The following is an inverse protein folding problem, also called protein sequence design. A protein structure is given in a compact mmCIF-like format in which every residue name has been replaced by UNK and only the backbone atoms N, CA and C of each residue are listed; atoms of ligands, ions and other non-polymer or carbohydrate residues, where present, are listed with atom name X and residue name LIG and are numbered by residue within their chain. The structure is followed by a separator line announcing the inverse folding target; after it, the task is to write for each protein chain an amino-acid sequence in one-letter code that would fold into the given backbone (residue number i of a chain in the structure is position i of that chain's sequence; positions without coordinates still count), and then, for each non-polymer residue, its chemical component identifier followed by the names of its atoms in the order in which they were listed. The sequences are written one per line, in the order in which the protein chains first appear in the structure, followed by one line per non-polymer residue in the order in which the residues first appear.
data_IF_165852509996
#
_entry.id   IF_165852509996
#
_cell.length_a   1.000
_cell.length_b   1.000
_cell.length_c   1.000
_cell.angle_alpha   90.00
_cell.angle_beta   90.00
_cell.angle_gamma   90.00
#
_symmetry.space_group_name_H-M   'P 1'
#
loop_
_entity.id
_entity.type
_entity.pdbx_description
1 polymer ?
#
# COMPACT_ATOMS: atom_id res chain seq x y z
N UNK A 1 -14.75 -11.52 9.79
CA UNK A 1 -16.46 -11.40 10.24
C UNK A 1 -16.80 -10.77 8.85
N UNK A 2 -18.00 -11.45 8.10
CA UNK A 2 -18.45 -11.06 7.17
C UNK A 2 -20.00 -10.05 7.68
N UNK A 3 -19.39 -9.03 6.63
CA UNK A 3 -20.34 -7.83 7.14
C UNK A 3 -21.78 -8.02 6.33
N UNK A 4 -22.39 -8.38 7.34
CA UNK A 4 -23.91 -8.69 6.59
C UNK A 4 -24.64 -7.46 6.45
N UNK A 5 -24.09 -6.27 6.32
CA UNK A 5 -24.85 -4.84 6.26
C UNK A 5 -24.26 -4.98 4.42
N UNK A 6 -22.56 -4.79 4.25
CA UNK A 6 -22.49 -4.65 2.95
C UNK A 6 -23.57 -5.72 2.04
N UNK A 7 -23.97 -6.87 2.25
CA UNK A 7 -24.42 -8.30 1.50
C UNK A 7 -25.87 -7.84 1.72
N UNK A 8 -26.58 -6.94 2.30
CA UNK A 8 -27.81 -6.43 2.50
C UNK A 8 -27.53 -5.17 1.90
N UNK A 9 -27.16 -4.51 1.81
CA UNK A 9 -27.08 -3.27 0.33
C UNK A 9 -26.81 -3.81 -0.79
N UNK A 10 -25.66 -5.11 -1.29
CA UNK A 10 -25.52 -5.37 -2.58
C UNK A 10 -26.96 -6.49 -2.77
N UNK A 11 -27.80 -7.32 -1.76
CA UNK A 11 -28.96 -7.76 -1.74
C UNK A 11 -30.16 -6.49 -2.37
N UNK A 12 -30.28 -5.62 -1.43
CA UNK A 12 -31.50 -4.55 -1.82
C UNK A 12 -31.07 -3.81 -3.64
N UNK A 13 -30.35 -3.82 -3.88
CA UNK A 13 -29.40 -3.57 -4.66
C UNK A 13 -29.92 -4.41 -6.40
N UNK A 14 -30.11 -5.96 -5.98
CA UNK A 14 -30.89 -6.80 -6.71
C UNK A 14 -32.55 -7.39 -6.79
N UNK A 15 -33.39 -6.12 -5.65
CA UNK A 15 -34.53 -6.74 -5.13
C UNK A 15 -35.33 -5.48 -5.16
N UNK A 16 -34.58 -4.34 -5.74
CA UNK A 16 -35.28 -3.02 -6.30
C UNK A 16 -36.61 -3.36 -6.82
N UNK A 17 -37.95 -3.11 -6.38
CA UNK A 17 -39.42 -3.69 -7.29
C UNK A 17 -39.67 -2.64 -8.15
N UNK A 18 -38.71 -2.93 -9.40
CA UNK A 18 -39.51 -2.56 -10.83
C UNK A 18 -37.87 -3.26 -11.54
N UNK A 19 -38.46 -4.12 -12.58
CA UNK A 19 -38.20 -4.64 -13.07
C UNK A 19 -37.09 -4.60 -14.72
N UNK A 20 -36.69 -3.54 -14.27
CA UNK A 20 -35.91 -2.53 -15.70
C UNK A 20 -34.38 -2.71 -14.41
N UNK A 21 -33.65 -2.64 -15.08
CA UNK A 21 -31.78 -2.37 -14.65
C UNK A 21 -31.92 -0.69 -14.85
N UNK A 22 -31.33 -0.21 -13.49
CA UNK A 22 -31.73 0.76 -13.45
C UNK A 22 -30.21 1.09 -14.49
N UNK A 23 -30.35 1.96 -15.18
CA UNK A 23 -29.08 2.20 -16.00
C UNK A 23 -28.44 3.61 -14.91
N UNK A 24 -27.00 3.89 -15.39
CA UNK A 24 -26.40 5.42 -14.65
C UNK A 24 -27.17 6.31 -15.47
N UNK A 25 -27.80 7.30 -14.62
CA UNK A 25 -28.09 9.01 -15.02
C UNK A 25 -26.87 9.23 -15.53
N UNK A 26 -26.42 10.22 -16.45
CA UNK A 26 -25.37 11.00 -16.54
C UNK A 26 -25.66 12.41 -16.91
N UNK A 27 -25.16 12.98 -15.26
CA UNK A 27 -25.26 14.86 -15.28
C UNK A 27 -23.67 15.62 -15.73
N UNK A 28 -23.91 16.82 -16.14
CA UNK A 28 -22.80 17.37 -16.69
C UNK A 28 -22.85 18.43 -15.81
N UNK A 29 -21.91 18.86 -15.06
CA UNK A 29 -22.19 20.34 -13.89
C UNK A 29 -21.69 21.56 -14.81
N UNK A 30 -21.30 22.59 -14.38
CA UNK A 30 -21.13 23.86 -14.44
C UNK A 30 -19.71 24.07 -15.26
N UNK A 31 -18.80 23.65 -14.75
CA UNK A 31 -17.01 23.11 -14.97
C UNK A 31 -16.66 22.19 -15.85
N UNK A 32 -17.94 21.39 -16.26
CA UNK A 32 -17.96 20.11 -17.69
C UNK A 32 -17.44 19.03 -16.89
N UNK A 33 -17.25 19.09 -15.37
CA UNK A 33 -17.41 17.65 -15.43
C UNK A 33 -19.03 16.55 -15.61
N UNK A 34 -18.71 15.56 -15.81
CA UNK A 34 -19.40 14.40 -16.10
C UNK A 34 -19.53 13.13 -14.91
N UNK A 35 -20.85 12.99 -14.54
CA UNK A 35 -20.93 11.60 -13.58
C UNK A 35 -22.15 11.28 -14.13
N UNK A 36 -21.86 10.05 -13.78
CA UNK A 36 -22.69 8.99 -14.03
C UNK A 36 -23.50 8.05 -12.87
N UNK A 37 -24.59 8.54 -12.66
CA UNK A 37 -25.21 7.59 -11.16
C UNK A 37 -25.90 6.20 -10.88
N UNK A 38 -26.16 6.35 -9.91
CA UNK A 38 -27.18 5.32 -9.96
C UNK A 38 -28.21 5.57 -8.53
N UNK A 39 -29.12 5.84 -7.98
CA UNK A 39 -29.74 5.97 -6.81
C UNK A 39 -28.73 7.23 -6.12
N UNK A 40 -28.76 8.60 -6.57
CA UNK A 40 -27.71 9.29 -5.62
C UNK A 40 -25.75 8.94 -6.03
N UNK A 41 -26.02 7.79 -6.03
CA UNK A 41 -24.47 7.00 -5.74
C UNK A 41 -23.56 6.68 -6.90
N UNK A 42 -22.22 7.49 -7.24
CA UNK A 42 -21.44 7.05 -8.30
C UNK A 42 -21.59 5.89 -8.98
N UNK A 43 -21.48 5.24 -9.80
CA UNK A 43 -21.78 3.96 -10.66
C UNK A 43 -21.79 4.15 -12.34
N UNK A 44 -20.59 3.18 -12.25
CA UNK A 44 -20.72 3.02 -13.76
C UNK A 44 -19.42 1.48 -14.12
N UNK A 45 -20.14 0.75 -14.59
CA UNK A 45 -19.65 -0.32 -14.99
C UNK A 45 -18.61 -0.44 -16.21
N UNK A 46 -18.81 0.29 -17.44
CA UNK A 46 -18.34 -0.04 -18.30
C UNK A 46 -17.85 1.34 -18.52
N UNK A 47 -16.96 2.11 -17.77
CA UNK A 47 -16.46 3.28 -17.68
C UNK A 47 -15.86 4.21 -16.51
N UNK A 48 -15.55 5.07 -16.41
CA UNK A 48 -15.30 6.12 -14.96
C UNK A 48 -16.79 6.60 -14.72
N UNK A 49 -17.12 6.78 -13.92
CA UNK A 49 -18.36 7.22 -13.02
C UNK A 49 -18.14 8.60 -13.01
N UNK A 50 -16.91 9.04 -12.98
CA UNK A 50 -16.48 10.62 -13.04
C UNK A 50 -15.50 11.15 -14.42
N UNK A 51 -16.10 12.26 -14.53
CA UNK A 51 -15.11 12.58 -15.75
C UNK A 51 -15.06 13.82 -15.16
N UNK A 52 -13.60 14.40 -14.99
CA UNK A 52 -13.10 16.04 -14.56
C UNK A 52 -12.87 16.84 -15.89
N UNK A 53 -13.42 17.72 -15.67
CA UNK A 53 -12.59 18.41 -16.77
C UNK A 53 -11.53 19.25 -17.06
N UNK A 54 -10.47 18.73 -16.07
CA UNK A 54 -9.30 18.51 -15.95
C UNK A 54 -8.38 17.52 -16.60
N UNK A 55 -9.05 16.13 -17.02
CA UNK A 55 -8.87 15.30 -17.63
C UNK A 55 -8.86 13.94 -16.48
N UNK A 56 -9.14 14.05 -15.36
CA UNK A 56 -8.65 13.60 -14.51
C UNK A 56 -10.25 12.09 -14.40
N UNK A 57 -10.39 11.16 -14.08
CA UNK A 57 -11.10 10.30 -14.40
C UNK A 57 -11.13 9.12 -13.61
N UNK A 58 -12.47 8.81 -12.82
CA UNK A 58 -12.44 8.10 -11.70
C UNK A 58 -13.69 7.00 -11.87
N UNK A 59 -13.23 5.33 -11.13
CA UNK A 59 -14.39 4.57 -11.35
C UNK A 59 -15.10 4.37 -10.12
N UNK A 60 -16.25 4.17 -10.15
CA UNK A 60 -17.17 3.68 -8.81
C UNK A 60 -18.07 2.55 -9.21
N UNK A 61 -18.14 1.76 -8.41
CA UNK A 61 -19.77 0.79 -8.67
C UNK A 61 -19.74 0.95 -7.17
N UNK A 62 -21.21 1.69 -7.07
CA UNK A 62 -22.33 1.58 -5.78
C UNK A 62 -21.19 2.77 -5.00
N UNK A 63 -21.22 4.04 -5.57
CA UNK A 63 -20.25 5.00 -4.78
C UNK A 63 -18.72 4.56 -4.26
N UNK A 64 -18.36 3.00 -4.37
CA UNK A 64 -16.86 3.02 -3.77
C UNK A 64 -16.08 2.83 -5.00
N UNK A 65 -15.20 3.12 -4.92
CA UNK A 65 -13.71 3.41 -6.16
C UNK A 65 -13.15 2.10 -6.23
N UNK A 66 -13.60 1.71 -7.13
CA UNK A 66 -13.67 -0.04 -7.75
C UNK A 66 -13.28 0.18 -9.25
N UNK A 67 -12.06 -0.98 -9.78
CA UNK A 67 -11.55 -1.26 -11.00
C UNK A 67 -10.49 -2.69 -11.13
N UNK A 68 -11.37 -3.58 -11.72
CA UNK A 68 -10.70 -5.37 -11.44
C UNK A 68 -9.16 -5.13 -12.56
N UNK A 69 -9.58 -4.64 -13.98
CA UNK A 69 -8.65 -4.19 -14.67
C UNK A 69 -8.04 -2.99 -15.06
N UNK A 70 -7.58 -2.21 -14.32
CA UNK A 70 -6.88 -1.14 -14.17
C UNK A 70 -6.90 -0.39 -12.88
N UNK A 71 -6.81 0.73 -13.07
CA UNK A 71 -6.54 1.93 -11.74
C UNK A 71 -8.06 2.75 -12.10
N UNK A 72 -8.64 2.58 -10.74
CA UNK A 72 -9.85 3.20 -10.59
C UNK A 72 -9.11 4.41 -10.06
N UNK A 73 -8.65 5.46 -10.22
CA UNK A 73 -8.31 6.67 -10.47
C UNK A 73 -7.05 6.90 -11.53
N UNK A 74 -7.70 7.33 -12.86
CA UNK A 74 -6.25 8.00 -13.49
C UNK A 74 -6.12 9.90 -13.30
N UNK A 75 -5.46 10.48 -13.22
CA UNK A 75 -4.71 11.68 -12.67
C UNK A 75 -4.30 12.17 -14.26
N UNK A 76 -5.19 13.43 -14.41
CA UNK A 76 -4.29 14.05 -15.90
C UNK A 76 -2.98 14.25 -15.95
N UNK A 77 -2.26 14.46 -14.40
CA UNK A 77 -0.85 14.65 -14.26
C UNK A 77 -0.09 13.06 -14.72
N UNK A 78 -0.76 11.97 -14.78
CA UNK A 78 -0.51 10.42 -14.72
C UNK A 78 -0.61 9.77 -13.94
N UNK A 79 -0.75 10.41 -12.49
CA UNK A 79 -0.66 9.76 -11.67
C UNK A 79 -1.97 8.94 -11.69
N UNK A 80 -1.64 7.36 -10.95
CA UNK A 80 -2.66 6.06 -11.11
C UNK A 80 -2.80 5.44 -9.58
N UNK A 81 -4.08 5.09 -9.52
CA UNK A 81 -4.43 4.56 -8.02
C UNK A 81 -4.83 3.34 -8.17
N UNK A 82 -5.12 2.24 -7.21
CA UNK A 82 -5.92 0.63 -7.78
C UNK A 82 -6.67 0.85 -6.78
N UNK A 83 -7.82 0.49 -6.64
CA UNK A 83 -8.72 0.16 -5.17
C UNK A 83 -9.80 -0.82 -6.02
N UNK A 84 -10.19 -1.68 -5.26
CA UNK A 84 -11.03 -2.51 -5.16
C UNK A 84 -12.23 -2.73 -4.06
N UNK A 85 -13.04 -2.47 -4.30
CA UNK A 85 -14.51 -1.80 -3.16
C UNK A 85 -14.80 -1.13 -1.98
N UNK A 86 -13.75 0.02 -2.79
CA UNK A 86 -12.94 0.97 -2.06
C UNK A 86 -12.06 0.47 -1.21
N UNK A 87 -10.90 -0.50 -1.33
CA UNK A 87 -9.90 -0.62 -0.60
C UNK A 87 -8.65 -0.25 -1.81
N UNK A 88 -7.84 0.07 -1.18
CA UNK A 88 -6.59 -0.05 -2.08
C UNK A 88 -5.73 -1.30 -2.31
N UNK A 89 -5.67 -1.45 -3.33
CA UNK A 89 -4.97 -3.05 -3.54
C UNK A 89 -4.90 -3.12 -4.68
N UNK A 90 -3.22 -3.88 -5.31
CA UNK A 90 -3.14 -4.62 -6.39
C UNK A 90 -1.98 -5.54 -6.05
N UNK A 91 -2.14 -6.61 -6.56
CA UNK A 91 -0.89 -8.00 -6.37
C UNK A 91 0.01 -7.47 -7.14
N UNK A 92 -0.03 -7.50 -8.31
CA UNK A 92 1.22 -7.23 -9.22
C UNK A 92 1.71 -6.57 -9.52
N UNK A 93 1.25 -5.44 -8.70
CA UNK A 93 2.08 -4.18 -9.26
C UNK A 93 2.18 -2.95 -8.06
N UNK A 94 2.22 -2.00 -8.06
CA UNK A 94 2.41 -0.95 -7.19
C UNK A 94 0.39 -0.86 -7.21
N UNK A 95 0.06 0.07 -6.30
CA UNK A 95 -1.25 -0.08 -6.04
C UNK A 95 -1.37 1.84 -6.16
N UNK A 96 -0.32 2.65 -6.37
CA UNK A 96 -0.09 3.93 -6.41
C UNK A 96 1.25 4.11 -7.06
N UNK A 97 0.65 4.51 -8.00
CA UNK A 97 1.74 5.27 -9.09
C UNK A 97 1.72 6.66 -9.43
N UNK A 98 2.70 7.72 -8.77
CA UNK A 98 2.68 9.02 -8.88
C UNK A 98 3.20 9.59 -10.29
N UNK A 99 2.91 10.50 -10.37
CA UNK A 99 3.31 11.04 -11.93
C UNK A 99 5.21 11.54 -11.44
N UNK A 100 5.56 11.86 -10.13
CA UNK A 100 6.73 12.10 -10.19
C UNK A 100 7.67 10.73 -9.95
N UNK A 101 7.49 9.88 -9.74
CA UNK A 101 7.95 8.23 -10.35
C UNK A 101 7.74 7.38 -9.05
N UNK A 102 7.29 8.09 -7.95
CA UNK A 102 6.70 7.33 -6.28
C UNK A 102 5.87 5.87 -6.68
N UNK A 103 6.43 4.82 -6.40
CA UNK A 103 5.25 3.71 -6.60
C UNK A 103 5.53 3.54 -5.17
N UNK A 104 3.68 2.94 -5.17
CA UNK A 104 3.92 2.49 -3.74
C UNK A 104 2.89 0.79 -3.54
N UNK A 105 3.33 -0.02 -2.94
CA UNK A 105 2.35 -1.48 -3.19
C UNK A 105 1.40 -1.30 -1.78
N UNK A 106 0.87 -1.75 -1.79
CA UNK A 106 -0.67 -1.92 -1.18
C UNK A 106 -1.82 -3.12 -1.45
N UNK A 107 -1.69 -4.09 -0.52
CA UNK A 107 -2.29 -5.19 -0.31
C UNK A 107 -3.13 -4.97 0.89
N UNK A 108 -4.97 -4.58 0.33
CA UNK A 108 -6.05 -4.16 1.64
C UNK A 108 -5.66 -2.99 2.49
N UNK A 109 -5.32 -2.10 2.19
CA UNK A 109 -4.75 -0.78 2.31
C UNK A 109 -3.81 -0.76 3.80
N UNK A 110 -2.54 -1.91 3.34
CA UNK A 110 -1.55 -2.36 4.22
C UNK A 110 -0.44 -2.26 3.16
N UNK A 111 0.83 -1.25 3.78
CA UNK A 111 1.67 -1.40 3.20
C UNK A 111 2.56 -3.26 2.42
N UNK A 112 2.46 -3.70 1.64
CA UNK A 112 2.93 -4.90 1.55
C UNK A 112 3.52 -5.23 0.60
N UNK A 113 4.86 -5.48 0.35
CA UNK A 113 5.37 -6.36 -0.93
C UNK A 113 6.48 -7.06 -0.62
N UNK A 114 6.11 -8.92 -0.91
CA UNK A 114 7.20 -9.68 -0.64
C UNK A 114 8.40 -9.87 -1.28
N UNK A 115 8.84 -9.77 -2.71
CA UNK A 115 9.33 -9.95 -3.63
C UNK A 115 9.94 -8.29 -4.14
N UNK A 116 10.24 -7.38 -2.94
CA UNK A 116 11.45 -6.25 -3.50
C UNK A 116 10.66 -4.89 -2.39
N UNK A 117 10.80 -3.52 -2.52
CA UNK A 117 10.58 -2.70 -1.97
C UNK A 117 8.75 -2.41 -2.06
N UNK A 118 7.78 -2.19 -0.94
CA UNK A 118 7.11 -1.71 -0.87
C UNK A 118 6.55 -0.17 -1.54
N UNK A 119 7.85 0.58 -0.81
CA UNK A 119 8.13 2.30 -1.65
C UNK A 119 9.06 2.07 -2.25
N UNK A 120 8.96 2.72 -3.75
CA UNK A 120 10.09 3.06 -4.36
C UNK A 120 10.14 4.43 -4.12
N UNK A 121 10.94 5.23 -4.12
CA UNK A 121 11.00 6.73 -4.46
C UNK A 121 11.33 7.67 -5.50
N UNK A 122 11.23 8.03 -6.07
CA UNK A 122 12.10 8.58 -7.24
C UNK A 122 13.03 9.65 -7.07
N UNK A 123 13.58 9.55 -6.39
CA UNK A 123 14.93 10.08 -5.59
C UNK A 123 15.97 8.78 -5.08
N UNK A 124 15.78 7.43 -5.65
CA UNK A 124 16.12 6.25 -5.31
C UNK A 124 16.18 5.71 -4.01
N UNK A 125 15.28 6.74 -3.00
CA UNK A 125 14.88 5.59 -1.74
C UNK A 125 14.27 4.46 -1.67
N UNK A 126 14.54 3.91 -1.56
CA UNK A 126 13.22 2.45 -1.13
C UNK A 126 13.22 1.57 0.66
N UNK A 127 11.91 1.49 0.45
CA UNK A 127 11.62 1.05 1.45
C UNK A 127 10.99 -0.51 1.51
N UNK A 128 11.40 -1.71 2.08
CA UNK A 128 10.87 -2.75 2.13
C UNK A 128 9.63 -2.94 3.56
N UNK A 129 8.80 -3.62 3.06
CA UNK A 129 7.85 -3.58 4.04
C UNK A 129 6.96 -4.79 3.62
N UNK A 130 7.07 -5.51 5.19
CA UNK A 130 5.92 -7.18 5.24
C UNK A 130 4.60 -6.67 5.98
N UNK A 131 3.69 -6.32 5.43
CA UNK A 131 2.44 -6.25 6.10
C UNK A 131 2.26 -4.78 7.37
N UNK A 132 2.83 -3.94 6.47
CA UNK A 132 2.99 -2.26 7.30
C UNK A 132 4.15 -2.05 7.91
N UNK A 133 4.92 -2.74 8.23
CA UNK A 133 6.37 -3.06 9.11
C UNK A 133 7.56 -2.86 8.47
N UNK A 134 8.64 -2.26 8.63
CA UNK A 134 9.96 -2.85 7.87
C UNK A 134 10.30 -3.85 7.93
N UNK A 135 10.49 -4.41 7.28
CA UNK A 135 11.27 -6.31 6.76
C UNK A 135 12.15 -6.16 5.71
N UNK A 136 12.74 -6.69 6.10
CA UNK A 136 13.94 -7.27 5.20
C UNK A 136 14.80 -8.78 5.68
N UNK A 137 15.30 -9.73 4.80
CA UNK A 137 15.82 -10.72 5.82
C UNK A 137 17.29 -10.57 5.11
N UNK A 138 17.27 -10.38 3.51
CA UNK A 138 19.11 -10.40 2.93
C UNK A 138 18.96 -9.22 2.78
N UNK A 139 19.16 -7.87 3.56
CA UNK A 139 19.15 -6.77 3.53
C UNK A 139 18.57 -5.56 3.83
N UNK A 140 19.07 -4.20 3.58
CA UNK A 140 18.06 -3.10 4.51
C UNK A 140 17.31 -3.18 4.04
N UNK A 141 16.05 -2.40 5.39
CA UNK A 141 14.76 -2.75 5.19
C UNK A 141 14.52 -1.36 4.54
N UNK A 142 15.35 -0.30 4.84
CA UNK A 142 15.60 1.04 4.55
C UNK A 142 16.81 1.11 3.68
N UNK A 143 16.84 2.18 2.31
CA UNK A 143 17.75 2.61 1.79
C UNK A 143 17.61 3.99 1.50
N UNK A 144 18.46 4.58 2.01
CA UNK A 144 18.62 6.38 1.80
C UNK A 144 19.88 6.47 0.97
N UNK A 145 19.77 7.97 0.52
CA UNK A 145 21.20 8.31 -0.03
C UNK A 145 22.32 8.52 1.00
N UNK A 146 21.78 8.73 2.27
CA UNK A 146 22.71 8.48 3.24
C UNK A 146 23.40 7.84 4.45
N UNK A 147 21.74 6.63 4.39
CA UNK A 147 21.71 5.82 5.59
C UNK A 147 21.02 4.81 4.82
N UNK A 148 21.85 2.99 5.19
CA UNK A 148 20.91 1.85 5.26
C UNK A 148 20.59 1.33 6.68
N UNK A 149 19.67 1.34 6.71
CA UNK A 149 18.51 0.24 7.88
C UNK A 149 18.13 -1.12 7.86
N UNK A 150 18.70 -1.90 8.80
CA UNK A 150 17.66 -2.95 8.69
C UNK A 150 16.94 -3.86 10.05
N UNK A 151 15.59 -4.22 9.05
CA UNK A 151 14.66 -4.01 10.22
C UNK A 151 14.48 -5.41 9.86
N UNK A 152 13.64 -6.29 10.61
CA UNK A 152 12.97 -7.35 11.09
C UNK A 152 11.89 -7.65 11.51
N UNK A 153 11.08 -7.42 11.16
CA UNK A 153 9.07 -7.38 11.51
C UNK A 153 9.02 -6.36 12.80
N UNK A 154 9.49 -4.81 11.82
CA UNK A 154 9.33 -3.48 12.45
C UNK A 154 10.23 -3.46 13.47
N UNK A 155 11.26 -4.36 13.81
CA UNK A 155 12.35 -4.33 14.67
C UNK A 155 14.11 -3.42 14.06
N UNK A 156 14.75 -2.86 14.54
CA UNK A 156 16.00 -2.83 14.35
C UNK A 156 16.73 -4.23 14.60
N UNK A 157 17.20 -4.36 13.64
CA UNK A 157 17.79 -5.96 13.71
C UNK A 157 18.84 -6.60 12.81
N UNK A 158 19.66 -6.62 13.11
CA UNK A 158 20.56 -7.59 12.19
C UNK A 158 22.16 -8.16 13.19
N UNK A 159 22.05 -9.66 12.43
CA UNK A 159 23.18 -10.56 13.16
C UNK A 159 24.69 -10.45 12.61
N UNK A 160 24.58 -10.40 11.67
CA UNK A 160 26.20 -10.48 10.82
C UNK A 160 26.32 -9.02 10.31
N UNK A 161 25.97 -7.58 11.18
CA UNK A 161 26.67 -6.70 11.02
C UNK A 161 26.10 -5.69 11.63
N UNK A 162 26.06 -3.83 11.87
CA UNK A 162 25.53 -2.84 12.23
C UNK A 162 24.19 -3.23 11.18
N UNK A 163 23.10 -2.71 12.18
CA UNK A 163 21.75 -2.72 11.89
C UNK A 163 21.40 -1.07 10.95
N UNK A 164 22.31 -0.14 11.26
CA UNK A 164 22.49 1.08 10.76
C UNK A 164 23.81 1.05 10.68
N UNK A 165 23.88 1.81 9.26
CA UNK A 165 25.05 2.35 8.59
C UNK A 165 25.22 3.61 7.62
N UNK A 166 25.61 4.98 8.17
CA UNK A 166 25.53 6.09 7.75
C UNK A 166 26.58 6.51 6.93
N UNK A 167 26.29 7.68 5.85
CA UNK A 167 27.57 7.49 5.15
C UNK A 167 28.60 8.10 5.58
N UNK A 168 28.40 9.02 6.83
CA UNK A 168 29.96 9.12 7.30
C UNK A 168 30.88 8.28 8.03
N UNK A 169 29.93 7.05 7.90
CA UNK A 169 30.95 6.09 8.62
C UNK A 169 30.55 5.17 9.88
N UNK A 170 29.38 6.13 10.38
CA UNK A 170 28.45 5.53 11.76
C UNK A 170 28.07 4.32 11.57
N UNK A 171 28.22 3.77 12.45
CA UNK A 171 27.39 2.20 12.42
C UNK A 171 27.41 2.25 14.09
N UNK A 172 25.96 1.56 13.67
CA UNK A 172 25.59 1.12 15.26
C UNK A 172 24.63 -0.26 14.75
N UNK A 173 24.80 -1.29 16.40
CA UNK A 173 24.14 -2.74 16.09
C UNK A 173 22.83 -2.61 16.71
N UNK A 174 22.20 -3.68 16.60
CA UNK A 174 20.99 -3.46 16.97
C UNK A 174 20.22 -5.06 17.03
N UNK A 175 19.74 -6.16 17.71
CA UNK A 175 19.18 -7.37 17.87
C UNK A 175 17.24 -6.68 18.55
N UNK A 176 16.85 -6.77 17.34
CA UNK A 176 15.53 -6.93 18.25
C UNK A 176 15.19 -5.57 18.91
N UNK A 177 15.24 -4.92 18.08
CA UNK A 177 15.22 -3.14 18.11
C UNK A 177 15.79 -2.79 19.68
N UNK A 178 16.93 -3.91 20.07
CA UNK A 178 17.57 -3.10 21.23
C UNK A 178 18.95 -2.61 20.82
N UNK A 179 19.64 -1.69 21.47
CA UNK A 179 21.10 -1.41 20.93
C UNK A 179 21.56 -1.87 21.96
N UNK A 180 23.11 -2.53 21.27
CA UNK A 180 24.15 -3.08 21.49
C UNK A 180 25.14 -2.64 21.25
N UNK A 181 26.11 -2.30 22.22
CA UNK A 181 27.56 -1.75 22.24
C UNK A 181 28.22 -3.12 21.60
N UNK A 182 28.71 -2.91 20.41
CA UNK A 182 29.71 -3.62 19.79
C UNK A 182 30.82 -4.40 20.11
N UNK A 183 31.31 -5.21 20.20
CA UNK A 183 32.59 -5.74 20.93
C UNK A 183 32.63 -7.34 19.91
N UNK A 184 33.54 -7.64 19.13
CA UNK A 184 33.63 -8.63 18.11
C UNK A 184 33.93 -9.41 19.25
N UNK A 185 34.46 -9.62 20.28
CA UNK A 185 34.93 -10.61 21.17
C UNK A 185 33.76 -11.57 21.54
N UNK A 186 32.75 -10.82 21.79
CA UNK A 186 31.17 -11.28 22.56
C UNK A 186 30.25 -10.93 21.77
N UNK A 187 29.96 -10.93 20.70
CA UNK A 187 29.26 -10.44 19.42
C UNK A 187 28.23 -11.70 19.51
N UNK A 188 28.70 -12.73 18.92
CA UNK A 188 28.38 -13.93 18.47
C UNK A 188 27.53 -15.23 19.80
N UNK A 189 27.89 -14.58 21.05
CA UNK A 189 27.42 -14.70 22.40
C UNK A 189 25.99 -14.13 22.84
N UNK A 190 25.97 -12.54 22.44
CA UNK A 190 25.15 -11.89 22.37
C UNK A 190 23.73 -12.04 21.48
N UNK A 191 24.04 -12.59 19.95
CA UNK A 191 23.45 -13.03 19.28
C UNK A 191 22.47 -14.21 19.55
N UNK A 192 23.04 -15.41 20.04
CA UNK A 192 22.88 -16.37 20.10
C UNK A 192 21.73 -16.48 21.44
N UNK A 193 21.92 -15.35 22.42
CA UNK A 193 21.59 -15.32 23.73
C UNK A 193 20.05 -14.82 23.44
N UNK A 194 20.03 -13.74 22.18
CA UNK A 194 18.81 -12.93 21.51
C UNK A 194 18.18 -13.95 21.18
N UNK A 195 18.62 -14.45 20.40
CA UNK A 195 17.78 -15.78 19.30
C UNK A 195 16.98 -17.01 20.60
N UNK A 196 17.35 -16.69 21.69
CA UNK A 196 16.40 -17.51 22.87
C UNK A 196 15.62 -17.09 23.63
N UNK A 197 15.94 -15.75 23.95
CA UNK A 197 15.41 -14.48 24.07
C UNK A 197 13.94 -14.68 23.36
N UNK A 198 14.07 -14.49 22.36
CA UNK A 198 13.06 -13.72 21.34
C UNK A 198 12.02 -15.36 20.96
N UNK A 199 12.71 -16.50 21.20
CA UNK A 199 11.72 -17.65 21.34
C UNK A 199 11.03 -17.62 22.21
N UNK A 200 11.46 -17.58 23.59
CA UNK A 200 10.92 -17.86 25.23
C UNK A 200 9.76 -16.89 25.19
N UNK A 201 9.65 -15.95 24.52
CA UNK A 201 8.84 -14.41 24.49
C UNK A 201 7.73 -14.44 23.56
N UNK A 202 7.88 -14.91 22.31
CA UNK A 202 6.79 -15.22 21.27
C UNK A 202 5.62 -16.32 22.02
#
# INVERSE_FOLDING_TARGET
MIDLKSIADKISYKYSNNDDPISPEMMVNKNGDKEWRVNEFLHREDGPAQEKANGDKYWYVNGERHREDGPAIEYANGGKEWWIDGVRHREDGPAIEFANGDKYWYVNSVRHRKDGPAIEYANGDEEWKLNGELHRKDGPAVIRHDTKLWYLNGKLHREDGPAMERYNGGKSWYLNGHKIEYDPETWDQIVEENRIDNIMNE
#
